data_IF_499267551616
#
_entry.id   IF_499267551616
#
_cell.length_a   1.000
_cell.length_b   1.000
_cell.length_c   1.000
_cell.angle_alpha   90.00
_cell.angle_beta   90.00
_cell.angle_gamma   90.00
#
_symmetry.space_group_name_H-M   'P 1'
#
loop_
_entity.id
_entity.type
_entity.pdbx_description
1 polymer ?
#
# COMPACT_ATOMS: atom_id res chain seq x y z
N UNK A 1 6.94 28.32 24.96
CA UNK A 1 7.55 27.33 23.73
C UNK A 1 6.29 27.23 22.06
N UNK A 2 7.42 26.96 21.13
CA UNK A 2 6.61 27.73 20.19
C UNK A 2 6.35 26.39 19.60
N UNK A 3 5.18 26.66 18.67
CA UNK A 3 4.62 25.32 17.98
C UNK A 3 4.41 25.71 16.75
N UNK A 4 4.44 24.79 15.72
CA UNK A 4 3.70 24.75 13.99
C UNK A 4 4.08 23.70 13.49
N UNK A 5 2.44 23.70 12.70
CA UNK A 5 2.27 22.55 12.19
C UNK A 5 1.98 22.25 10.70
N UNK A 6 3.10 21.54 10.14
CA UNK A 6 2.81 21.58 8.30
C UNK A 6 3.18 22.81 7.75
N UNK A 7 4.08 23.36 8.42
CA UNK A 7 5.08 24.72 7.61
C UNK A 7 3.62 25.67 8.22
N UNK A 8 2.77 25.57 9.14
CA UNK A 8 2.09 26.79 9.25
C UNK A 8 2.22 27.53 10.22
N UNK A 9 1.55 28.55 10.40
CA UNK A 9 1.49 29.69 11.31
C UNK A 9 2.03 29.62 12.78
N UNK A 10 3.00 30.20 13.47
CA UNK A 10 3.35 29.87 14.32
C UNK A 10 2.56 30.27 15.48
N UNK A 11 2.42 29.35 16.87
CA UNK A 11 1.59 29.69 18.12
C UNK A 11 2.64 29.49 18.91
N UNK A 12 2.51 30.76 19.53
CA UNK A 12 3.39 30.57 20.92
C UNK A 12 2.51 29.74 22.22
N UNK A 13 3.25 29.09 23.21
CA UNK A 13 2.41 28.35 24.16
C UNK A 13 3.14 28.62 25.36
N UNK A 14 2.23 29.64 25.90
CA UNK A 14 2.98 30.22 27.72
C UNK A 14 2.54 29.42 28.69
N UNK A 15 2.85 29.58 29.90
CA UNK A 15 2.51 28.93 30.97
C UNK A 15 1.27 29.25 31.51
N UNK A 16 0.90 27.63 31.45
CA UNK A 16 -0.70 27.28 32.37
C UNK A 16 -1.61 27.37 30.68
N UNK A 17 -0.99 27.33 29.46
CA UNK A 17 -1.58 27.25 28.04
C UNK A 17 -1.74 25.77 27.86
N UNK A 18 -3.11 25.32 27.39
CA UNK A 18 -2.90 23.85 27.17
C UNK A 18 -2.88 23.74 25.38
N UNK A 19 -2.35 22.14 25.14
CA UNK A 19 -2.14 21.85 23.47
C UNK A 19 -3.01 20.75 23.47
N UNK A 20 -3.81 20.73 22.82
CA UNK A 20 -4.69 19.46 22.96
C UNK A 20 -4.22 18.61 21.39
N UNK A 21 -4.15 17.44 21.53
CA UNK A 21 -4.01 16.45 20.18
C UNK A 21 -5.47 16.03 20.26
N UNK A 22 -6.15 15.88 19.37
CA UNK A 22 -7.38 15.76 18.58
C UNK A 22 -7.37 14.11 17.84
N UNK A 23 -8.26 13.51 18.03
CA UNK A 23 -8.70 12.24 17.11
C UNK A 23 -9.19 12.66 15.93
N UNK A 24 -8.27 12.29 14.67
CA UNK A 24 -8.95 12.13 13.40
C UNK A 24 -9.26 11.53 13.07
N UNK A 25 -10.28 11.41 11.96
CA UNK A 25 -11.25 10.09 11.47
C UNK A 25 -10.21 8.92 11.56
N UNK A 26 -9.23 8.71 10.78
CA UNK A 26 -8.60 7.30 11.01
C UNK A 26 -6.93 7.25 11.97
N UNK A 27 -6.77 8.62 13.15
CA UNK A 27 -5.76 8.15 13.78
C UNK A 27 -6.76 8.51 15.20
N UNK A 28 -6.93 7.56 16.06
CA UNK A 28 -6.84 7.38 17.50
C UNK A 28 -5.79 7.86 18.33
N UNK A 29 -5.87 9.00 19.47
CA UNK A 29 -4.91 9.75 20.26
C UNK A 29 -5.20 8.81 21.47
N UNK A 30 -4.43 8.58 22.63
CA UNK A 30 -5.10 8.47 23.68
C UNK A 30 -4.04 8.66 24.21
N UNK A 31 -4.05 9.53 25.73
CA UNK A 31 -3.45 9.76 26.63
C UNK A 31 -3.65 9.02 28.01
N UNK A 32 -3.19 8.64 28.96
CA UNK A 32 -2.67 8.30 30.13
C UNK A 32 -1.84 8.99 30.83
N UNK A 33 -1.51 9.87 31.01
CA UNK A 33 -1.04 11.02 32.18
C UNK A 33 0.45 11.62 31.21
N UNK A 34 1.14 10.62 31.17
CA UNK A 34 2.11 10.88 30.89
C UNK A 34 2.45 10.14 29.19
N UNK A 35 1.94 8.90 29.25
CA UNK A 35 1.83 7.92 27.76
C UNK A 35 0.70 8.52 26.96
N UNK A 36 1.38 9.27 25.45
CA UNK A 36 0.56 9.64 24.61
C UNK A 36 0.66 8.36 23.56
N UNK A 37 -0.68 7.63 23.60
CA UNK A 37 -0.65 6.51 22.50
C UNK A 37 -1.03 6.90 20.82
N UNK A 38 -0.85 6.89 19.78
CA UNK A 38 -1.15 7.34 18.70
C UNK A 38 -0.96 5.54 17.78
N UNK A 39 -2.78 5.52 17.17
CA UNK A 39 -2.86 4.02 16.75
C UNK A 39 -3.82 4.71 15.55
N UNK A 40 -3.62 3.90 14.40
CA UNK A 40 -4.80 3.88 13.28
C UNK A 40 -5.77 3.07 13.81
N UNK A 41 -7.26 3.79 13.44
CA UNK A 41 -8.18 2.88 13.95
C UNK A 41 -8.47 2.39 12.87
N UNK A 42 -9.30 0.75 13.93
CA UNK A 42 -9.47 -0.18 13.26
C UNK A 42 -10.21 -0.62 11.89
N UNK A 43 -10.96 0.68 11.18
CA UNK A 43 -11.66 0.69 9.90
C UNK A 43 -11.03 2.16 9.77
N UNK A 44 -10.54 2.31 8.59
CA UNK A 44 -9.74 4.01 7.86
C UNK A 44 -10.82 3.98 6.64
N UNK A 45 -10.61 5.21 6.26
CA UNK A 45 -11.02 5.73 5.41
C UNK A 45 -10.33 6.19 4.36
N UNK A 46 -10.24 6.27 3.11
CA UNK A 46 -9.01 7.00 1.88
C UNK A 46 -10.22 7.38 0.99
N UNK A 47 -9.94 8.54 0.15
CA UNK A 47 -10.84 8.81 -0.69
C UNK A 47 -9.37 8.15 -2.23
N UNK A 48 -8.39 7.53 -2.02
CA UNK A 48 -7.82 6.86 -3.04
C UNK A 48 -6.33 5.85 -2.13
N UNK A 49 -6.31 5.06 -2.91
CA UNK A 49 -5.10 4.37 -2.19
C UNK A 49 -4.27 4.07 -3.34
N UNK A 50 -3.04 4.18 -3.73
CA UNK A 50 -2.12 4.05 -4.96
C UNK A 50 -1.15 3.00 -4.18
N UNK A 51 -1.41 2.06 -5.37
CA UNK A 51 -0.31 0.69 -5.20
C UNK A 51 0.43 0.92 -6.10
N UNK A 52 1.98 1.00 -5.72
CA UNK A 52 3.30 0.67 -6.90
C UNK A 52 3.29 -0.38 -7.17
N UNK A 53 2.64 -1.21 -7.61
CA UNK A 53 2.87 -2.44 -8.12
C UNK A 53 4.10 -2.73 -9.33
N UNK A 54 4.97 -2.93 -9.11
CA UNK A 54 6.11 -3.14 -9.76
C UNK A 54 5.67 -4.49 -10.59
N UNK A 55 5.00 -4.47 -11.71
CA UNK A 55 5.10 -6.14 -12.08
C UNK A 55 6.25 -6.06 -12.95
N UNK A 56 6.63 -7.12 -12.70
CA UNK A 56 7.67 -7.78 -13.11
C UNK A 56 7.59 -8.15 -14.29
N UNK A 57 8.09 -7.38 -15.38
CA UNK A 57 8.23 -8.34 -17.04
C UNK A 57 8.32 -9.36 -17.06
N UNK A 58 9.36 -9.86 -15.77
CA UNK A 58 10.29 -10.93 -16.15
C UNK A 58 9.26 -12.34 -16.50
N UNK A 59 8.22 -12.74 -15.59
CA UNK A 59 7.08 -13.71 -15.69
C UNK A 59 6.67 -13.72 -16.82
N UNK A 60 6.56 -12.15 -17.42
CA UNK A 60 6.21 -12.67 -19.22
C UNK A 60 6.87 -12.94 -20.14
N UNK A 61 8.09 -12.49 -19.84
CA UNK A 61 9.29 -13.11 -20.82
C UNK A 61 9.64 -14.34 -20.65
N UNK A 62 8.86 -14.98 -19.33
CA UNK A 62 9.60 -16.27 -18.93
C UNK A 62 8.70 -17.81 -19.53
N UNK A 63 8.05 -17.53 -20.55
CA UNK A 63 7.17 -18.72 -21.02
C UNK A 63 7.58 -18.81 -22.58
N UNK A 64 9.07 -19.56 -22.42
CA UNK A 64 9.24 -19.96 -24.08
C UNK A 64 8.72 -21.54 -24.08
N UNK A 65 8.06 -21.79 -23.73
CA UNK A 65 7.97 -23.60 -23.71
C UNK A 65 6.15 -23.69 -24.33
N UNK A 66 5.59 -23.14 -24.62
CA UNK A 66 3.60 -23.14 -25.15
C UNK A 66 3.64 -23.37 -26.49
N UNK A 67 4.88 -22.82 -27.13
CA UNK A 67 4.30 -21.67 -28.84
C UNK A 67 5.22 -23.20 -30.11
N UNK A 68 5.46 -24.33 -29.35
CA UNK A 68 5.21 -25.55 -30.49
C UNK A 68 5.09 -26.87 -29.99
N UNK A 69 3.62 -26.69 -30.16
CA UNK A 69 3.48 -28.07 -30.40
C UNK A 69 2.32 -27.75 -31.42
N UNK A 70 3.35 -27.95 -32.51
CA UNK A 70 2.92 -28.04 -34.40
C UNK A 70 2.60 -29.56 -34.42
N UNK A 71 1.39 -29.96 -34.06
CA UNK A 71 0.88 -31.43 -34.60
C UNK A 71 1.27 -31.60 -35.66
N UNK A 72 2.37 -32.42 -35.86
CA UNK A 72 3.30 -33.55 -36.97
C UNK A 72 1.69 -34.15 -37.84
N UNK A 73 1.18 -33.67 -39.14
CA UNK A 73 0.40 -34.93 -39.42
C UNK A 73 0.42 -36.42 -39.43
N UNK A 74 0.03 -37.04 -39.47
CA UNK A 74 0.21 -38.35 -39.10
C UNK A 74 0.33 -38.66 -40.55
N UNK A 75 1.44 -39.33 -41.05
CA UNK A 75 1.46 -39.96 -42.16
C UNK A 75 0.84 -41.20 -42.52
N UNK A 76 0.13 -41.97 -43.37
CA UNK A 76 -0.93 -43.02 -43.19
C UNK A 76 0.40 -44.03 -43.31
N UNK A 77 0.26 -45.03 -42.52
CA UNK A 77 0.91 -45.99 -42.93
C UNK A 77 0.73 -46.90 -44.27
N UNK A 78 1.82 -47.07 -44.48
CA UNK A 78 1.76 -48.79 -45.95
C UNK A 78 0.62 -49.49 -45.28
N UNK A 79 -0.34 -50.15 -45.57
CA UNK A 79 -0.42 -51.18 -45.57
C UNK A 79 0.53 -52.15 -45.98
N UNK A 80 0.69 -53.13 -45.59
CA UNK A 80 1.76 -53.93 -46.36
C UNK A 80 0.43 -55.23 -47.23
N UNK A 81 1.02 -54.86 -48.45
CA UNK A 81 -0.04 -56.18 -48.92
C UNK A 81 0.84 -57.66 -48.68
#
# INVERSE_FOLDING_TARGET
WKVTTNTGATTEVTGGDTVDFINGENIAITNTGRNITIGTAKTVSFDKVQLVVLLSIKQMVLMPAVKKLKVLPMLPLPILQ
#
